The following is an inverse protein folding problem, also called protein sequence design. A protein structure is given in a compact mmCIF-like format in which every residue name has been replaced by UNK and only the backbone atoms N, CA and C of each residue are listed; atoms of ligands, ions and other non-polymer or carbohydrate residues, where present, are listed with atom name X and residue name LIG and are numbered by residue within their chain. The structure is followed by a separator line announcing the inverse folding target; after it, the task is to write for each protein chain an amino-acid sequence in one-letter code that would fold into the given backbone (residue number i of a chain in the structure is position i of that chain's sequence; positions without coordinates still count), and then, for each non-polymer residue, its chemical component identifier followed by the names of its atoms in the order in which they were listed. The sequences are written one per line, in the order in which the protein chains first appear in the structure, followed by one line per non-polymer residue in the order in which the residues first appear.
data_IF_653219836465
#
_entry.id   IF_653219836465
#
_cell.length_a   1.000
_cell.length_b   1.000
_cell.length_c   1.000
_cell.angle_alpha   90.00
_cell.angle_beta   90.00
_cell.angle_gamma   90.00
#
_symmetry.space_group_name_H-M   'P 1'
#
loop_
_entity.id
_entity.type
_entity.pdbx_description
1 polymer ?
#
# COMPACT_ATOMS: atom_id res chain seq x y z
N UNK A 1 -14.19 82.49 13.39
CA UNK A 1 -15.79 83.69 14.18
C UNK A 1 -16.65 83.34 13.09
N UNK A 2 -17.92 82.71 13.72
CA UNK A 2 -19.10 82.55 13.63
C UNK A 2 -19.45 81.39 12.81
N UNK A 3 -20.43 80.46 13.16
CA UNK A 3 -21.06 80.08 14.44
C UNK A 3 -22.51 79.79 13.77
N UNK A 4 -22.84 79.04 13.86
CA UNK A 4 -24.31 79.07 13.86
C UNK A 4 -24.82 78.09 12.76
N UNK A 5 -25.55 76.57 12.51
CA UNK A 5 -26.80 76.51 13.45
C UNK A 5 -27.15 74.95 13.05
N UNK A 6 -27.15 74.27 13.97
CA UNK A 6 -27.96 72.49 14.31
C UNK A 6 -29.47 73.19 13.87
N UNK A 7 -29.94 72.42 12.69
CA UNK A 7 -31.42 72.34 12.74
C UNK A 7 -31.76 71.10 12.53
N UNK A 8 -32.06 70.12 13.32
CA UNK A 8 -32.27 68.92 14.15
C UNK A 8 -34.03 69.07 13.63
N UNK A 9 -34.98 68.15 12.09
CA UNK A 9 -35.77 67.46 11.59
C UNK A 9 -35.97 66.97 12.27
N UNK A 10 -36.72 66.15 12.88
CA UNK A 10 -36.82 64.97 13.67
C UNK A 10 -38.15 64.53 13.05
N UNK A 11 -37.92 64.10 11.85
CA UNK A 11 -39.29 63.35 11.24
C UNK A 11 -39.23 61.35 12.22
N UNK A 12 -40.11 61.35 13.20
CA UNK A 12 -40.51 60.23 13.82
C UNK A 12 -41.02 59.06 12.54
N UNK A 13 -39.99 58.74 11.95
CA UNK A 13 -40.34 56.90 11.91
C UNK A 13 -40.82 56.27 11.87
N UNK A 14 -41.64 55.40 11.52
CA UNK A 14 -42.62 54.26 13.02
C UNK A 14 -41.67 53.49 12.74
N UNK A 15 -41.63 52.66 14.06
CA UNK A 15 -41.17 51.80 14.87
C UNK A 15 -40.70 49.89 13.90
N UNK A 16 -41.64 50.33 12.68
CA UNK A 16 -41.59 49.35 11.92
C UNK A 16 -40.78 48.79 10.95
N UNK A 17 -40.01 50.16 10.62
CA UNK A 17 -38.73 49.78 9.63
C UNK A 17 -37.48 49.01 10.41
N UNK A 18 -37.82 49.23 11.44
CA UNK A 18 -36.40 48.35 12.25
C UNK A 18 -36.07 47.14 12.43
N UNK A 19 -37.00 46.35 11.55
CA UNK A 19 -37.61 44.91 11.53
C UNK A 19 -37.00 44.05 10.51
N UNK A 20 -37.02 45.23 9.48
CA UNK A 20 -36.53 44.29 8.38
C UNK A 20 -34.68 44.51 7.76
N UNK A 21 -33.79 44.74 8.58
CA UNK A 21 -32.90 44.23 8.32
C UNK A 21 -32.87 43.01 7.19
N UNK A 22 -32.53 42.52 5.85
CA UNK A 22 -32.69 41.23 5.30
C UNK A 22 -31.27 40.97 6.28
N UNK A 23 -31.85 39.83 6.99
CA UNK A 23 -31.07 38.87 7.94
C UNK A 23 -30.63 37.84 6.56
N UNK A 24 -28.66 38.70 6.40
CA UNK A 24 -28.21 37.76 5.60
C UNK A 24 -27.93 36.37 6.37
N UNK A 25 -29.07 35.38 5.70
CA UNK A 25 -28.88 34.14 6.08
C UNK A 25 -27.64 33.61 5.14
N UNK A 26 -26.55 33.85 5.46
CA UNK A 26 -25.07 33.27 4.57
C UNK A 26 -25.96 31.54 5.07
N UNK A 27 -25.98 31.12 3.71
CA UNK A 27 -26.58 29.75 3.56
C UNK A 27 -24.90 29.64 3.70
N UNK A 28 -23.94 29.08 4.34
CA UNK A 28 -22.91 28.55 4.79
C UNK A 28 -23.27 27.27 3.82
N UNK A 29 -22.68 27.12 2.58
CA UNK A 29 -22.95 25.86 1.52
C UNK A 29 -21.91 24.63 2.11
N UNK A 30 -22.77 23.86 3.03
CA UNK A 30 -22.30 23.11 3.97
C UNK A 30 -21.78 22.31 2.47
N UNK A 31 -20.23 22.42 2.68
CA UNK A 31 -19.58 21.20 2.01
C UNK A 31 -18.08 22.28 1.19
N UNK A 32 -17.70 22.70 2.38
CA UNK A 32 -15.93 23.49 2.19
C UNK A 32 -15.14 21.87 1.59
N UNK A 33 -15.34 21.70 0.29
CA UNK A 33 -14.27 21.07 -0.54
C UNK A 33 -12.75 21.51 -0.73
N UNK A 34 -12.56 22.72 -0.25
CA UNK A 34 -11.16 23.27 0.16
C UNK A 34 -10.19 22.94 1.11
N UNK A 35 -10.56 22.18 2.15
CA UNK A 35 -9.86 21.95 2.91
C UNK A 35 -9.01 20.90 2.29
N UNK A 36 -7.24 21.00 2.70
CA UNK A 36 -7.07 20.23 1.83
C UNK A 36 -6.49 18.34 2.83
N UNK A 37 -7.15 18.65 4.35
CA UNK A 37 -7.57 17.47 4.89
C UNK A 37 -8.04 16.21 4.73
N UNK A 38 -9.42 16.68 3.42
CA UNK A 38 -10.35 16.22 2.89
C UNK A 38 -9.55 14.90 1.79
N UNK A 39 -8.14 15.30 0.97
CA UNK A 39 -6.93 14.44 0.04
C UNK A 39 -7.28 13.12 0.64
N UNK A 40 -7.11 12.57 2.12
CA UNK A 40 -7.17 11.09 2.62
C UNK A 40 -8.18 10.15 2.55
N UNK A 41 -9.41 10.98 2.45
CA UNK A 41 -10.81 10.37 2.74
C UNK A 41 -11.05 10.36 1.18
N UNK A 42 -10.95 10.81 0.25
CA UNK A 42 -10.96 10.34 -0.90
C UNK A 42 -10.21 9.30 -1.64
N UNK A 43 -8.96 9.83 -1.00
CA UNK A 43 -7.59 8.18 -1.40
C UNK A 43 -8.17 7.22 -0.89
N UNK A 44 -8.82 6.92 0.39
CA UNK A 44 -9.24 5.50 1.43
C UNK A 44 -10.34 5.69 0.23
N UNK A 45 -11.50 6.40 -0.04
CA UNK A 45 -12.71 5.95 -0.86
C UNK A 45 -12.67 5.54 -2.30
N UNK A 46 -11.20 5.58 -3.07
CA UNK A 46 -10.77 5.76 -4.49
C UNK A 46 -9.84 4.30 -4.21
N UNK A 47 -8.98 3.76 -3.21
CA UNK A 47 -8.19 2.91 -2.70
C UNK A 47 -9.75 1.63 -2.30
N UNK A 48 -10.65 1.62 -1.81
CA UNK A 48 -11.50 0.81 -1.54
C UNK A 48 -12.28 0.02 -2.79
N UNK A 49 -12.77 1.63 -3.32
CA UNK A 49 -13.24 0.90 -4.98
C UNK A 49 -12.67 -0.32 -5.43
N UNK A 50 -11.18 0.21 -5.80
CA UNK A 50 -10.43 -0.39 -6.56
C UNK A 50 -9.96 -2.00 -5.95
N UNK A 51 -9.90 -1.78 -4.66
CA UNK A 51 -9.90 -3.01 -3.93
C UNK A 51 -10.84 -4.05 -4.08
N UNK A 52 -12.24 -3.16 -4.01
CA UNK A 52 -13.48 -4.18 -4.17
C UNK A 52 -13.06 -4.46 -5.97
N UNK A 53 -13.16 -4.01 -6.66
CA UNK A 53 -12.75 -4.43 -8.52
C UNK A 53 -12.21 -4.99 -8.54
N UNK A 54 -10.44 -5.33 -7.52
CA UNK A 54 -9.85 -6.53 -7.70
C UNK A 54 -10.27 -7.92 -6.80
N UNK A 55 -11.00 -7.67 -6.13
CA UNK A 55 -11.41 -8.35 -5.28
C UNK A 55 -12.39 -9.28 -6.30
N UNK A 56 -13.63 -8.94 -6.65
CA UNK A 56 -13.87 -9.31 -7.86
C UNK A 56 -13.19 -9.87 -9.23
N UNK A 57 -12.99 -9.34 -9.98
CA UNK A 57 -11.51 -9.58 -10.72
C UNK A 57 -11.17 -10.46 -10.30
N UNK A 58 -10.43 -11.21 -9.11
CA UNK A 58 -10.03 -12.50 -8.93
C UNK A 58 -11.16 -13.12 -8.57
N UNK A 59 -12.23 -13.13 -7.68
CA UNK A 59 -12.72 -14.14 -7.81
C UNK A 59 -13.73 -14.46 -8.92
N UNK A 60 -13.84 -13.76 -9.91
CA UNK A 60 -14.49 -14.06 -11.41
C UNK A 60 -13.41 -15.05 -11.80
N UNK A 61 -12.08 -14.62 -11.99
CA UNK A 61 -10.97 -15.25 -12.57
C UNK A 61 -11.19 -16.36 -12.04
N UNK A 62 -11.12 -16.80 -10.35
CA UNK A 62 -10.76 -18.13 -10.09
C UNK A 62 -11.91 -19.04 -10.38
N UNK A 63 -13.24 -18.57 -10.49
CA UNK A 63 -14.38 -19.44 -11.07
C UNK A 63 -14.67 -19.76 -11.87
N UNK A 64 -13.66 -18.59 -12.94
CA UNK A 64 -13.78 -19.64 -14.83
C UNK A 64 -12.44 -19.82 -14.65
N UNK A 65 -11.41 -19.96 -13.77
CA UNK A 65 -10.04 -20.88 -13.89
C UNK A 65 -10.73 -22.78 -13.02
N UNK A 66 -12.00 -22.38 -12.37
CA UNK A 66 -11.78 -23.34 -11.67
C UNK A 66 -13.06 -24.18 -12.84
N UNK A 67 -14.25 -23.99 -13.96
CA UNK A 67 -14.97 -24.00 -14.85
C UNK A 67 -13.96 -24.78 -15.91
N UNK A 68 -12.89 -24.08 -16.36
CA UNK A 68 -12.04 -24.69 -17.37
C UNK A 68 -10.96 -26.05 -17.11
N UNK A 69 -10.97 -26.33 -15.71
CA UNK A 69 -10.33 -27.02 -15.34
C UNK A 69 -11.25 -28.57 -14.56
N UNK A 70 -12.57 -28.15 -14.32
CA UNK A 70 -13.79 -29.63 -14.81
C UNK A 70 -12.92 -30.40 -15.50
N UNK A 71 -12.78 -31.58 -15.31
CA UNK A 71 -12.40 -32.57 -16.38
C UNK A 71 -13.39 -33.51 -17.25
N UNK A 72 -13.16 -33.45 -18.37
CA UNK A 72 -14.64 -33.98 -19.00
C UNK A 72 -14.60 -35.42 -18.91
N UNK A 73 -15.03 -36.17 -17.67
CA UNK A 73 -15.44 -37.66 -17.64
C UNK A 73 -16.01 -38.05 -18.60
N UNK A 74 -15.23 -38.97 -19.71
CA UNK A 74 -15.70 -39.82 -20.06
C UNK A 74 -14.89 -41.13 -20.90
N UNK A 75 -13.97 -41.66 -20.31
CA UNK A 75 -14.54 -42.92 -20.88
C UNK A 75 -14.06 -44.02 -19.51
N UNK A 76 -14.58 -45.27 -19.58
CA UNK A 76 -14.82 -46.48 -18.89
C UNK A 76 -13.47 -47.60 -18.60
N UNK A 77 -13.47 -47.97 -17.61
CA UNK A 77 -12.67 -49.22 -17.56
C UNK A 77 -11.07 -49.99 -17.98
N UNK A 78 -10.15 -50.03 -17.29
CA UNK A 78 -10.62 -52.13 -17.19
C UNK A 78 -9.31 -51.80 -15.58
N UNK A 79 -9.61 -52.97 -14.70
CA UNK A 79 -8.94 -53.05 -13.88
C UNK A 79 -7.12 -53.82 -14.05
N UNK A 80 -6.36 -53.44 -13.39
CA UNK A 80 -5.76 -54.71 -12.71
C UNK A 80 -4.50 -54.60 -11.80
N UNK A 81 -3.94 -55.89 -10.50
CA UNK A 81 -2.77 -56.51 -10.07
C UNK A 81 -2.22 -55.11 -9.07
N UNK A 82 -2.59 -55.68 -7.91
CA UNK A 82 -1.71 -56.46 -6.66
C UNK A 82 -0.07 -55.48 -6.37
N UNK A 83 -0.20 -55.45 -4.98
CA UNK A 83 0.48 -55.31 -3.58
C UNK A 83 1.89 -55.95 -3.90
N UNK A 84 3.01 -55.08 -3.51
CA UNK A 84 3.74 -55.90 -1.99
C UNK A 84 4.54 -54.65 -1.62
N UNK A 85 4.21 -54.87 -0.21
CA UNK A 85 4.92 -53.64 0.71
C UNK A 85 6.29 -54.51 1.00
N UNK A 86 7.20 -53.72 1.17
CA UNK A 86 8.74 -54.22 2.56
C UNK A 86 9.31 -53.07 2.72
N UNK A 87 9.32 -52.31 4.31
CA UNK A 87 9.73 -51.36 5.01
C UNK A 87 10.83 -52.20 5.35
N UNK A 88 12.32 -50.97 5.05
CA UNK A 88 13.20 -50.88 5.77
C UNK A 88 14.53 -50.44 5.13
N UNK A 89 14.93 -48.90 5.55
CA UNK A 89 16.32 -48.52 4.94
C UNK A 89 16.47 -46.75 5.42
N UNK A 90 16.49 -46.80 7.06
CA UNK A 90 16.29 -45.33 7.74
C UNK A 90 17.69 -44.80 7.30
N UNK A 91 17.46 -43.52 6.24
CA UNK A 91 18.22 -42.82 6.08
C UNK A 91 17.13 -41.40 6.36
N UNK A 92 17.07 -40.68 7.55
CA UNK A 92 16.24 -39.38 7.97
C UNK A 92 16.65 -38.37 6.54
N UNK A 93 16.16 -38.28 5.27
CA UNK A 93 15.93 -37.52 4.50
C UNK A 93 14.79 -36.21 5.15
N UNK A 94 15.78 -35.36 6.59
CA UNK A 94 14.47 -34.29 7.00
C UNK A 94 14.29 -33.65 5.39
N UNK A 95 12.98 -34.14 4.89
CA UNK A 95 12.37 -33.07 4.07
C UNK A 95 11.06 -32.56 4.90
N UNK A 96 12.14 -31.63 5.38
CA UNK A 96 11.12 -30.70 6.16
C UNK A 96 10.09 -30.15 5.10
N UNK A 97 9.06 -30.88 5.33
CA UNK A 97 7.55 -30.22 4.66
C UNK A 97 7.71 -28.47 4.24
N UNK A 98 7.97 -28.11 3.26
CA UNK A 98 7.74 -26.71 3.11
C UNK A 98 6.28 -26.74 2.71
N UNK A 99 5.52 -26.49 3.95
CA UNK A 99 4.63 -25.82 4.15
C UNK A 99 4.88 -24.60 4.63
N UNK A 100 5.04 -23.42 4.35
CA UNK A 100 4.91 -22.16 5.22
C UNK A 100 4.02 -21.18 4.19
N UNK A 101 3.14 -21.75 3.86
CA UNK A 101 2.44 -20.39 3.09
C UNK A 101 2.19 -19.36 3.84
N UNK A 102 2.27 -19.12 4.96
CA UNK A 102 2.72 -17.81 5.86
C UNK A 102 3.92 -17.29 6.13
N UNK A 103 4.42 -16.28 5.47
CA UNK A 103 5.52 -15.81 5.47
C UNK A 103 5.94 -15.75 6.68
N UNK A 104 7.38 -15.80 6.69
CA UNK A 104 8.57 -16.30 7.74
C UNK A 104 8.26 -14.95 9.12
N UNK A 105 8.15 -15.54 10.58
CA UNK A 105 8.06 -15.01 11.58
C UNK A 105 8.55 -13.76 11.44
N UNK A 106 9.43 -13.35 10.82
CA UNK A 106 10.14 -11.84 10.48
C UNK A 106 8.96 -10.78 9.80
N UNK A 107 8.47 -11.36 9.28
CA UNK A 107 7.32 -10.54 7.93
C UNK A 107 5.97 -10.84 8.95
N UNK A 108 5.30 -11.78 9.48
CA UNK A 108 4.53 -11.45 10.94
C UNK A 108 4.90 -10.03 11.79
N UNK A 109 6.00 -10.32 12.30
CA UNK A 109 6.60 -8.76 13.24
C UNK A 109 6.60 -7.43 12.77
N UNK A 110 6.34 -7.15 11.31
CA UNK A 110 6.74 -6.42 10.50
C UNK A 110 5.24 -6.01 9.85
N UNK A 111 4.39 -6.77 10.07
CA UNK A 111 2.98 -6.53 9.90
C UNK A 111 2.31 -6.41 10.58
N UNK A 112 2.43 -6.88 12.30
CA UNK A 112 2.16 -6.38 13.53
C UNK A 112 2.39 -5.40 13.61
N UNK A 113 3.80 -4.78 13.42
CA UNK A 113 4.79 -3.33 14.05
C UNK A 113 3.22 -2.26 13.24
N UNK A 114 3.27 -2.53 11.89
CA UNK A 114 2.11 -1.76 11.06
C UNK A 114 1.20 -1.87 11.50
N UNK A 115 0.22 -2.97 11.91
CA UNK A 115 -1.02 -2.62 12.81
C UNK A 115 -1.15 -1.68 14.03
N UNK A 116 0.13 -1.84 14.80
CA UNK A 116 0.40 -1.39 16.24
C UNK A 116 0.20 0.13 15.73
N UNK A 117 1.15 0.71 14.67
CA UNK A 117 1.15 2.09 14.25
C UNK A 117 -0.06 2.46 13.54
N UNK A 118 -1.05 1.88 13.44
CA UNK A 118 -2.04 2.10 12.23
C UNK A 118 -3.25 2.41 13.38
N UNK A 119 -3.41 1.51 14.78
CA UNK A 119 -4.23 1.71 16.11
C UNK A 119 -3.78 2.75 16.61
N UNK A 120 -2.50 3.16 16.92
CA UNK A 120 -1.88 4.66 17.39
C UNK A 120 -2.51 5.49 17.02
N UNK A 121 -2.19 5.60 15.51
CA UNK A 121 -3.13 6.54 14.61
C UNK A 121 -4.32 6.87 14.93
N UNK A 122 -4.96 6.25 14.28
CA UNK A 122 -6.94 5.79 14.83
C UNK A 122 -7.06 6.37 16.33
N UNK A 123 -6.27 6.13 17.35
CA UNK A 123 -6.49 6.39 18.41
C UNK A 123 -6.00 7.64 18.71
N UNK A 124 -4.88 8.58 18.19
CA UNK A 124 -4.80 9.87 17.93
C UNK A 124 -5.68 10.95 17.56
N UNK A 125 -6.24 10.12 16.15
CA UNK A 125 -7.56 10.65 15.34
C UNK A 125 -8.89 10.54 16.28
N UNK A 126 -9.05 9.44 16.67
CA UNK A 126 -10.22 9.88 17.69
C UNK A 126 -10.18 10.76 18.85
N UNK A 127 -9.09 10.60 19.71
CA UNK A 127 -8.55 12.39 21.10
C UNK A 127 -8.60 13.06 19.94
N UNK A 128 -7.96 13.72 18.36
CA UNK A 128 -8.82 15.04 18.11
C UNK A 128 -10.28 15.49 17.55
N UNK A 129 -10.91 14.32 17.25
CA UNK A 129 -12.13 14.38 17.07
C UNK A 129 -13.23 14.45 18.18
N UNK A 130 -12.98 13.63 19.02
CA UNK A 130 -13.66 13.52 20.70
C UNK A 130 -13.32 15.23 20.96
N UNK A 131 -12.45 15.94 21.12
CA UNK A 131 -11.84 17.11 21.82
C UNK A 131 -12.43 18.42 20.89
N UNK A 132 -12.56 18.05 19.80
CA UNK A 132 -12.93 18.76 18.86
C UNK A 132 -14.59 18.91 18.72
N UNK A 133 -15.33 18.00 18.95
CA UNK A 133 -16.95 17.82 19.97
C UNK A 133 -17.00 18.26 20.64
N UNK A 134 -16.03 18.44 21.59
CA UNK A 134 -16.37 19.04 22.83
C UNK A 134 -16.16 20.29 22.79
N UNK A 135 -15.10 21.19 21.76
CA UNK A 135 -15.62 22.68 21.65
C UNK A 135 -16.98 23.12 21.05
N UNK A 136 -17.38 22.19 20.14
CA UNK A 136 -18.29 22.66 19.52
C UNK A 136 -19.81 23.45 19.55
N UNK A 137 -20.20 23.43 21.55
CA UNK A 137 -21.11 23.64 21.87
C UNK A 137 -21.19 25.23 21.38
N UNK A 138 -20.22 26.19 21.01
CA UNK A 138 -19.94 27.66 21.35
C UNK A 138 -19.84 27.82 19.62
N UNK A 139 -19.86 27.40 18.28
CA UNK A 139 -19.14 28.31 17.32
C UNK A 139 -20.40 27.19 15.70
N UNK A 140 -20.84 28.16 15.05
CA UNK A 140 -21.51 27.44 13.76
C UNK A 140 -19.76 26.66 13.11
N UNK A 141 -18.81 26.99 13.08
CA UNK A 141 -17.81 26.96 12.21
C UNK A 141 -17.15 26.07 12.26
N UNK A 142 -17.74 25.08 13.89
CA UNK A 142 -16.98 23.92 14.20
C UNK A 142 -17.47 22.38 13.46
N UNK A 143 -18.57 22.42 13.08
CA UNK A 143 -19.02 21.65 11.94
C UNK A 143 -18.69 21.03 11.09
N UNK A 144 -17.58 22.03 10.48
CA UNK A 144 -17.35 21.59 9.32
C UNK A 144 -15.74 21.21 9.27
N UNK A 145 -14.91 21.27 10.34
CA UNK A 145 -13.78 20.98 10.65
C UNK A 145 -14.20 19.83 11.49
N UNK A 146 -15.54 19.15 12.03
CA UNK A 146 -15.60 17.91 13.01
C UNK A 146 -15.77 17.06 11.64
N UNK A 147 -16.63 17.16 10.46
CA UNK A 147 -16.87 16.01 9.87
C UNK A 147 -15.71 15.45 8.75
N UNK A 148 -14.53 16.62 8.69
CA UNK A 148 -13.57 16.43 8.02
C UNK A 148 -12.41 15.18 9.14
N UNK A 149 -12.32 15.66 10.33
CA UNK A 149 -11.56 15.01 11.10
C UNK A 149 -12.53 13.66 11.65
N UNK A 150 -13.77 13.63 11.61
CA UNK A 150 -14.35 11.96 11.53
C UNK A 150 -14.30 11.48 10.56
N UNK A 151 -13.97 11.87 8.92
CA UNK A 151 -13.66 11.39 7.89
C UNK A 151 -12.09 10.42 7.95
N UNK A 152 -10.90 11.49 8.41
CA UNK A 152 -9.83 11.04 8.90
C UNK A 152 -10.15 9.33 9.73
N UNK A 153 -10.99 10.06 10.84
CA UNK A 153 -10.96 8.70 11.86
C UNK A 153 -11.34 7.94 10.84
N UNK A 154 -12.72 7.41 10.19
CA UNK A 154 -12.74 6.22 9.33
C UNK A 154 -11.82 6.05 8.18
N UNK A 155 -11.24 7.07 7.67
CA UNK A 155 -9.96 6.16 7.12
C UNK A 155 -8.65 5.83 7.92
N UNK A 156 -8.61 6.03 8.76
CA UNK A 156 -7.72 4.97 9.53
C UNK A 156 -8.16 3.59 10.33
N UNK A 157 -9.51 3.72 10.60
CA UNK A 157 -10.36 2.95 10.92
C UNK A 157 -10.24 1.73 9.72
N UNK A 158 -10.24 2.23 8.32
CA UNK A 158 -10.45 1.23 7.26
C UNK A 158 -8.90 0.97 6.95
N UNK A 159 -7.40 1.50 6.91
CA UNK A 159 -6.55 1.15 7.39
C UNK A 159 -5.91 0.25 8.23
N UNK A 160 -6.21 0.02 9.36
CA UNK A 160 -6.62 -0.25 10.41
C UNK A 160 -6.97 -1.90 10.20
N UNK A 161 -8.30 -2.22 9.44
CA UNK A 161 -8.94 -3.25 9.14
C UNK A 161 -8.08 -3.86 8.21
N UNK A 162 -7.41 -2.95 7.14
CA UNK A 162 -6.65 -3.63 5.90
C UNK A 162 -4.95 -3.95 6.14
N UNK A 163 -4.88 -3.27 7.31
CA UNK A 163 -3.16 -3.67 8.00
C UNK A 163 -3.63 -5.19 9.15
N UNK A 164 -5.17 -5.73 9.06
CA UNK A 164 -5.07 -7.28 9.94
C UNK A 164 -5.43 -7.87 9.13
N UNK A 165 -5.41 -7.89 7.58
CA UNK A 165 -5.97 -8.82 6.72
C UNK A 165 -4.74 -9.82 6.66
N UNK A 166 -3.21 -9.37 6.53
CA UNK A 166 -2.08 -9.94 5.99
C UNK A 166 -1.56 -10.86 7.64
N UNK A 167 -2.29 -10.70 8.36
CA UNK A 167 -2.03 -11.46 9.90
C UNK A 167 -3.31 -12.78 9.66
N UNK A 168 -4.14 -12.53 8.86
CA UNK A 168 -5.31 -13.57 8.92
C UNK A 168 -4.93 -14.22 7.85
N UNK A 169 -5.13 -13.64 6.58
CA UNK A 169 -5.49 -14.30 5.22
C UNK A 169 -4.55 -15.11 4.26
N UNK A 170 -4.62 -15.81 2.95
CA UNK A 170 -3.55 -15.90 2.57
C UNK A 170 -2.62 -15.19 2.36
N UNK A 171 -1.50 -14.83 1.68
CA UNK A 171 0.00 -14.39 1.73
C UNK A 171 -0.50 -13.41 0.52
N UNK A 172 -1.25 -14.18 -0.46
CA UNK A 172 -1.70 -13.10 -1.72
C UNK A 172 -2.15 -12.23 -1.79
N UNK A 173 -3.71 -12.23 -0.49
CA UNK A 173 -4.64 -11.36 -0.55
C UNK A 173 -3.78 -10.16 0.77
N UNK A 174 -2.72 -10.78 1.41
CA UNK A 174 -2.40 -10.02 2.84
C UNK A 174 -1.60 -8.76 2.08
N UNK A 175 -0.75 -9.94 0.78
CA UNK A 175 -0.07 -8.56 0.20
C UNK A 175 -0.99 -7.25 -0.44
N UNK A 176 -2.04 -7.54 -1.21
CA UNK A 176 -2.57 -6.91 -1.65
C UNK A 176 -3.35 -6.18 -0.82
N UNK A 177 -3.71 -6.73 0.67
CA UNK A 177 -4.11 -5.74 1.56
C UNK A 177 -3.47 -4.77 1.88
N UNK A 178 -2.24 -5.05 2.16
CA UNK A 178 -1.26 -4.42 2.91
C UNK A 178 -0.44 -3.23 2.16
N UNK A 179 -0.38 -3.32 0.40
CA UNK A 179 -0.22 -2.45 -0.46
C UNK A 179 -0.75 -1.22 -0.77
N UNK A 180 -2.44 -1.82 -0.45
CA UNK A 180 -3.37 -0.74 -0.47
C UNK A 180 -3.39 0.51 0.75
N UNK A 181 -3.31 -0.14 1.57
CA UNK A 181 -3.02 0.19 3.30
C UNK A 181 -1.72 1.36 3.52
N UNK A 182 -0.65 0.57 2.82
CA UNK A 182 0.54 1.39 2.44
C UNK A 182 -0.16 3.26 1.45
N UNK A 183 -0.06 2.13 0.48
CA UNK A 183 -0.67 3.75 -0.83
C UNK A 183 -1.69 4.34 0.19
N UNK A 184 -2.58 4.48 0.81
CA UNK A 184 -3.67 5.60 1.83
C UNK A 184 -2.88 6.33 2.23
N UNK A 185 -2.17 5.23 3.73
CA UNK A 185 -1.17 5.97 4.54
C UNK A 185 0.09 6.99 3.75
N UNK A 186 0.64 6.27 2.79
CA UNK A 186 1.61 7.60 2.26
C UNK A 186 0.81 8.70 2.01
N UNK A 187 -0.60 8.36 0.99
CA UNK A 187 -1.27 10.07 0.14
C UNK A 187 -1.52 10.39 1.60
N UNK A 188 -1.45 9.84 2.67
CA UNK A 188 -1.82 11.01 4.04
C UNK A 188 -0.73 11.79 4.49
N UNK A 189 0.33 10.86 4.70
CA UNK A 189 1.78 11.55 4.59
C UNK A 189 1.85 12.69 3.75
N UNK A 190 2.05 12.30 2.91
CA UNK A 190 2.16 13.56 1.58
C UNK A 190 1.22 14.78 1.93
N UNK A 191 0.31 14.60 2.38
CA UNK A 191 -0.74 15.82 2.65
C UNK A 191 -0.25 16.31 4.21
N UNK A 192 -0.32 15.71 4.82
CA UNK A 192 0.71 16.18 6.24
C UNK A 192 1.98 16.11 6.08
N UNK A 193 2.91 15.83 5.71
CA UNK A 193 4.42 16.91 5.16
C UNK A 193 3.67 18.15 3.88
N UNK A 194 2.89 17.93 3.28
CA UNK A 194 2.41 19.31 3.11
C UNK A 194 2.16 20.33 3.23
N UNK A 195 1.17 20.50 4.46
CA UNK A 195 0.16 21.41 5.28
C UNK A 195 1.33 21.80 6.23
N UNK A 196 1.92 20.48 6.85
CA UNK A 196 2.83 21.14 8.48
C UNK A 196 4.26 21.15 8.23
N UNK A 197 5.03 20.11 7.41
CA UNK A 197 6.20 20.30 7.26
C UNK A 197 6.89 21.37 5.94
N UNK A 198 6.27 21.26 5.07
CA UNK A 198 6.95 22.14 4.05
C UNK A 198 6.95 23.45 3.92
N UNK A 199 5.68 24.58 5.06
CA UNK A 199 5.98 25.78 5.56
C UNK A 199 7.04 25.85 5.97
N UNK A 200 7.88 24.68 7.16
CA UNK A 200 9.04 24.76 7.70
C UNK A 200 10.28 25.37 6.46
N UNK A 201 10.28 24.73 5.40
CA UNK A 201 11.03 25.21 4.10
C UNK A 201 10.74 26.75 3.74
N UNK A 202 10.08 27.24 4.21
CA UNK A 202 9.38 28.46 3.79
C UNK A 202 9.35 29.69 4.83
N UNK A 203 9.92 31.13 4.13
CA UNK A 203 10.33 32.19 4.95
C UNK A 203 8.99 32.53 5.46
N UNK A 204 7.71 32.32 4.93
CA UNK A 204 6.62 33.22 4.85
C UNK A 204 5.31 32.23 5.34
N UNK A 205 5.35 30.89 5.10
CA UNK A 205 3.78 30.15 5.53
C UNK A 205 4.05 29.51 6.96
N UNK A 206 3.58 29.27 7.54
CA UNK A 206 3.39 28.30 8.62
C UNK A 206 2.09 27.55 8.64
N UNK A 207 2.50 26.31 9.53
CA UNK A 207 1.83 24.84 9.38
C UNK A 207 0.28 25.19 9.83
N UNK A 208 -0.93 24.73 9.04
CA UNK A 208 -1.80 24.83 9.26
C UNK A 208 -2.69 24.08 10.57
N UNK A 209 -2.01 22.87 10.97
CA UNK A 209 -2.24 22.09 12.22
C UNK A 209 -1.76 22.36 13.45
N UNK A 210 -0.95 23.44 13.25
CA UNK A 210 -0.30 23.86 14.88
C UNK A 210 -0.66 23.70 15.82
N UNK A 211 -2.28 24.11 16.27
CA UNK A 211 -3.26 23.48 17.24
C UNK A 211 -3.01 22.54 17.89
N UNK A 212 -2.70 21.17 16.96
CA UNK A 212 -2.33 20.28 17.77
C UNK A 212 -1.56 19.51 18.56
N UNK A 213 -0.25 20.34 18.57
CA UNK A 213 1.26 20.43 18.85
C UNK A 213 1.85 18.98 19.14
N UNK A 214 2.02 18.57 19.55
CA UNK A 214 2.88 17.09 19.85
C UNK A 214 1.90 16.08 19.60
N UNK A 215 0.52 16.24 19.26
CA UNK A 215 -0.06 14.95 18.94
C UNK A 215 -0.32 15.23 17.44
N UNK A 216 0.30 16.20 16.43
CA UNK A 216 0.20 16.21 15.27
C UNK A 216 1.52 15.43 15.31
N UNK A 217 2.86 16.23 15.76
CA UNK A 217 3.96 15.29 15.52
C UNK A 217 4.48 13.92 15.84
N UNK A 218 3.14 13.60 16.82
CA UNK A 218 3.08 11.87 17.24
C UNK A 218 2.01 11.32 16.03
N UNK A 219 1.58 11.83 15.33
CA UNK A 219 0.68 11.38 13.90
C UNK A 219 1.62 11.37 13.13
N UNK A 220 2.49 12.39 12.65
CA UNK A 220 3.37 12.01 11.45
C UNK A 220 4.31 11.49 11.68
N UNK A 221 4.86 10.56 12.33
CA UNK A 221 5.88 9.86 12.99
C UNK A 221 5.26 8.57 12.94
N UNK A 222 4.20 8.01 13.47
CA UNK A 222 3.38 6.83 13.65
C UNK A 222 3.37 6.45 12.14
N UNK A 223 2.90 7.68 11.42
CA UNK A 223 2.52 7.78 9.87
C UNK A 223 3.67 7.61 9.14
N UNK A 224 5.12 7.69 9.32
CA UNK A 224 6.39 7.67 8.95
C UNK A 224 6.84 6.19 9.18
N UNK A 225 6.37 5.46 10.26
CA UNK A 225 6.70 4.15 10.78
C UNK A 225 5.85 3.87 9.41
N UNK A 226 4.75 3.61 9.83
CA UNK A 226 3.48 2.39 8.98
C UNK A 226 3.89 2.75 7.30
N UNK A 227 3.90 3.92 7.00
CA UNK A 227 3.84 4.19 5.45
C UNK A 227 5.22 3.62 4.56
N UNK A 228 6.00 4.33 5.37
CA UNK A 228 7.40 4.53 4.68
C UNK A 228 8.35 3.26 5.31
N UNK A 229 8.86 3.24 6.69
CA UNK A 229 9.87 2.34 7.24
C UNK A 229 9.55 0.84 7.14
N UNK A 230 7.90 0.46 7.61
CA UNK A 230 7.54 -0.90 7.70
C UNK A 230 7.54 -1.36 6.10
N UNK A 231 7.04 -0.51 5.13
CA UNK A 231 6.99 -1.31 3.87
C UNK A 231 8.88 -1.79 3.23
N UNK A 232 9.55 -0.19 3.76
CA UNK A 232 10.83 -0.24 3.18
C UNK A 232 11.71 -1.76 3.61
N UNK A 233 11.49 -2.02 4.98
CA UNK A 233 12.30 -2.96 5.73
C UNK A 233 11.70 -4.11 5.63
N UNK A 234 10.44 -4.52 5.42
CA UNK A 234 9.80 -5.67 4.98
C UNK A 234 10.38 -6.92 4.17
N UNK A 235 10.57 -7.77 4.49
CA UNK A 235 11.08 -9.13 3.71
C UNK A 235 10.09 -9.31 2.30
N UNK A 236 11.17 -9.50 1.31
CA UNK A 236 10.14 -9.91 0.34
C UNK A 236 10.16 -11.51 0.75
N UNK A 237 8.66 -12.23 -0.26
CA UNK A 237 8.24 -13.51 -0.22
C UNK A 237 8.53 -13.87 -1.27
N UNK A 238 9.62 -14.85 -1.38
CA UNK A 238 10.28 -15.36 -2.45
C UNK A 238 8.67 -16.10 -3.46
N UNK A 239 8.45 -15.77 -4.38
CA UNK A 239 7.51 -16.62 -5.42
C UNK A 239 8.49 -17.05 -6.28
N UNK A 240 8.23 -18.30 -6.48
CA UNK A 240 8.98 -19.51 -7.90
C UNK A 240 8.30 -19.20 -8.95
N UNK A 241 9.13 -19.01 -10.14
CA UNK A 241 8.90 -18.88 -11.67
C UNK A 241 7.98 -19.72 -11.62
N UNK A 242 8.54 -21.20 -11.67
CA UNK A 242 7.57 -22.56 -11.59
C UNK A 242 7.25 -22.90 -10.58
N UNK A 243 6.13 -22.97 -10.52
CA UNK A 243 5.21 -23.54 -9.26
C UNK A 243 5.72 -25.25 -9.06
N UNK A 244 6.18 -25.53 -10.36
CA UNK A 244 6.29 -27.16 -10.32
C UNK A 244 7.76 -27.57 -10.06
N UNK A 245 8.64 -26.64 -10.10
CA UNK A 245 10.01 -26.73 -9.57
C UNK A 245 10.33 -25.16 -8.97
N UNK A 246 10.15 -25.45 -7.77
CA UNK A 246 10.90 -24.32 -6.90
C UNK A 246 12.57 -24.21 -7.00
N UNK A 247 12.99 -23.16 -6.79
CA UNK A 247 14.38 -23.42 -6.41
C UNK A 247 14.51 -23.17 -5.07
N UNK A 248 15.42 -24.83 -4.99
CA UNK A 248 15.68 -25.27 -3.22
C UNK A 248 16.48 -24.26 -2.33
N UNK A 249 17.17 -23.31 -2.96
CA UNK A 249 17.94 -22.05 -2.45
C UNK A 249 17.54 -20.98 -3.46
N UNK A 250 16.82 -19.97 -2.92
CA UNK A 250 16.06 -19.00 -3.62
C UNK A 250 17.66 -17.94 -3.72
N UNK A 251 17.53 -17.19 -4.87
CA UNK A 251 18.70 -16.03 -4.42
C UNK A 251 18.38 -14.53 -3.71
N UNK A 252 19.50 -14.42 -3.02
CA UNK A 252 19.09 -13.15 -1.65
C UNK A 252 18.52 -12.26 -2.69
N UNK A 253 18.51 -11.64 -4.06
CA UNK A 253 18.48 -10.40 -4.15
C UNK A 253 16.41 -10.48 -4.59
N UNK A 254 16.18 -12.15 -4.32
CA UNK A 254 14.84 -12.55 -4.21
C UNK A 254 13.73 -12.09 -3.08
N UNK A 255 14.50 -12.28 -2.02
CA UNK A 255 14.36 -12.42 -0.86
C UNK A 255 14.44 -10.94 0.26
N UNK A 256 15.59 -10.03 -0.49
CA UNK A 256 15.88 -8.70 0.26
C UNK A 256 14.81 -7.99 0.50
N UNK A 257 14.80 -6.73 1.51
CA UNK A 257 13.58 -5.74 1.52
C UNK A 257 14.46 -4.74 0.45
N UNK A 258 13.45 -3.80 0.43
CA UNK A 258 13.16 -2.87 -0.88
C UNK A 258 14.74 -1.89 -0.45
N UNK A 259 14.84 -1.57 0.93
CA UNK A 259 15.49 -0.72 1.23
C UNK A 259 17.02 -1.23 0.68
N UNK A 260 17.09 -2.93 1.16
CA UNK A 260 18.29 -3.69 1.12
C UNK A 260 18.70 -3.81 -0.96
N UNK A 261 17.46 -3.80 -1.80
CA UNK A 261 17.53 -3.86 -3.18
C UNK A 261 18.12 -2.63 -3.58
N UNK A 262 17.63 -1.59 -3.19
CA UNK A 262 17.91 -0.54 -3.34
C UNK A 262 19.12 0.46 -3.63
N UNK A 263 19.75 -0.26 -1.81
CA UNK A 263 21.26 -0.12 -1.70
C UNK A 263 22.29 -1.40 -2.21
N UNK A 264 21.88 -2.04 -2.61
CA UNK A 264 22.95 -3.41 -2.93
C UNK A 264 23.19 -4.06 -1.66
N UNK A 265 22.56 -3.37 -0.14
CA UNK A 265 23.69 -3.90 0.45
C UNK A 265 23.53 -5.82 0.92
N UNK A 266 22.64 -6.20 0.10
CA UNK A 266 21.99 -7.46 0.20
C UNK A 266 23.84 -8.70 -0.06
N UNK A 267 24.59 -7.77 -1.37
CA UNK A 267 26.07 -7.82 -1.92
C UNK A 267 26.76 -8.04 -0.58
N UNK A 268 26.73 -7.15 0.95
CA UNK A 268 27.49 -6.51 1.72
C UNK A 268 28.29 -8.18 1.82
N UNK A 269 27.76 -8.62 2.32
CA UNK A 269 28.57 -10.43 3.02
C UNK A 269 29.74 -10.61 1.85
N UNK A 270 28.58 -10.90 -0.08
CA UNK A 270 29.87 -11.34 -0.16
C UNK A 270 30.77 -10.71 -0.86
N UNK A 271 30.82 -9.18 -0.67
CA UNK A 271 31.78 -8.69 -1.20
C UNK A 271 32.67 -8.25 -0.05
N UNK A 272 32.22 -8.25 1.26
CA UNK A 272 33.21 -8.54 2.92
C UNK A 272 33.91 -9.85 2.96
N UNK A 273 33.20 -11.33 1.94
CA UNK A 273 34.01 -11.89 1.90
C UNK A 273 34.55 -12.36 1.05
N UNK A 274 34.66 -12.07 -0.52
CA UNK A 274 35.77 -11.60 -1.71
C UNK A 274 36.79 -10.74 -0.98
N UNK A 275 36.55 -10.00 0.08
CA UNK A 275 37.75 -9.16 0.50
C UNK A 275 38.84 -9.81 1.43
N UNK A 276 38.17 -10.63 2.16
CA UNK A 276 39.09 -11.57 3.26
C UNK A 276 39.50 -12.86 2.19
N UNK A 277 39.42 -13.14 1.22
CA UNK A 277 40.14 -14.57 0.70
C UNK A 277 40.72 -13.85 -0.77
N UNK A 278 41.99 -14.33 -0.89
CA UNK A 278 42.75 -14.33 -2.23
C UNK A 278 42.15 -14.94 -3.54
N UNK A 279 41.55 -15.81 -3.69
CA UNK A 279 40.03 -15.44 -4.17
C UNK A 279 38.65 -16.33 -4.00
N UNK A 280 37.82 -15.62 -4.58
CA UNK A 280 36.37 -16.23 -4.13
C UNK A 280 36.50 -17.63 -5.09
N UNK A 281 35.83 -18.64 -4.84
CA UNK A 281 35.78 -19.94 -5.53
C UNK A 281 34.11 -20.20 -5.92
N UNK A 282 33.81 -20.53 -7.40
CA UNK A 282 32.72 -20.03 -7.99
C UNK A 282 31.41 -21.03 -6.86
N UNK A 283 32.05 -21.82 -6.55
CA UNK A 283 30.56 -22.50 -5.30
C UNK A 283 30.11 -21.48 -3.84
N UNK A 284 31.02 -20.53 -4.12
CA UNK A 284 30.47 -19.51 -3.24
C UNK A 284 29.39 -18.19 -3.19
N UNK A 285 29.36 -18.42 -4.55
CA UNK A 285 28.57 -17.56 -5.74
C UNK A 285 27.34 -17.65 -4.73
N UNK A 286 26.14 -16.80 -4.92
CA UNK A 286 24.79 -17.35 -4.39
C UNK A 286 24.36 -17.83 -5.84
N UNK A 287 23.29 -18.33 -5.93
CA UNK A 287 23.07 -19.19 -6.61
C UNK A 287 22.00 -18.25 -7.72
N UNK A 288 22.09 -18.27 -9.14
CA UNK A 288 21.44 -17.38 -10.08
C UNK A 288 19.92 -17.86 -9.77
N UNK A 289 19.26 -16.35 -9.69
CA UNK A 289 17.66 -15.95 -9.75
C UNK A 289 17.18 -17.21 -10.97
N UNK A 290 15.77 -17.67 -9.99
CA UNK A 290 15.19 -18.23 -10.84
C UNK A 290 14.39 -17.51 -12.20
N UNK A 291 14.53 -16.25 -12.06
CA UNK A 291 13.77 -15.85 -13.12
C UNK A 291 14.61 -15.40 -14.38
N UNK A 292 15.89 -15.50 -14.19
CA UNK A 292 17.13 -15.59 -15.42
C UNK A 292 17.88 -16.99 -15.48
N UNK A 293 17.28 -18.00 -15.02
CA UNK A 293 17.54 -19.44 -15.36
C UNK A 293 16.92 -19.24 -16.70
N UNK A 294 18.07 -20.01 -17.59
CA UNK A 294 17.84 -20.38 -19.10
C UNK A 294 16.80 -20.98 -19.39
N UNK A 295 16.28 -21.91 -18.71
CA UNK A 295 14.85 -22.56 -18.74
C UNK A 295 13.48 -21.66 -18.70
N UNK A 296 14.07 -21.14 -17.70
CA UNK A 296 12.79 -20.21 -17.54
C UNK A 296 12.38 -19.06 -18.52
N UNK A 297 13.87 -18.36 -18.67
CA UNK A 297 13.77 -17.37 -20.22
C UNK A 297 13.26 -18.04 -20.94
N UNK A 298 13.59 -19.38 -21.60
CA UNK A 298 12.91 -20.26 -23.05
C UNK A 298 11.40 -20.49 -22.77
N UNK A 299 11.05 -20.56 -21.38
CA UNK A 299 9.63 -21.31 -21.36
C UNK A 299 9.09 -19.83 -21.68
N UNK A 300 9.44 -18.60 -21.23
CA UNK A 300 8.59 -17.03 -21.21
C UNK A 300 8.77 -16.45 -22.31
N UNK A 301 10.33 -16.99 -23.71
CA UNK A 301 10.65 -15.98 -24.33
C UNK A 301 10.03 -16.57 -25.90
N UNK A 302 9.81 -18.30 -25.90
CA UNK A 302 10.11 -18.59 -27.19
C UNK A 302 8.44 -19.30 -27.56
N UNK A 303 7.18 -18.71 -26.29
CA UNK A 303 6.07 -18.60 -26.81
C UNK A 303 5.96 -17.67 -27.85
N UNK A 304 6.14 -16.09 -27.37
CA UNK A 304 6.30 -15.04 -28.64
C UNK A 304 7.50 -14.98 -29.21
N UNK A 305 8.79 -15.48 -29.31
CA UNK A 305 9.77 -15.50 -30.41
C UNK A 305 9.83 -16.27 -31.05
N UNK A 306 9.12 -17.91 -31.08
CA UNK A 306 9.73 -18.87 -32.08
C UNK A 306 9.27 -18.99 -33.05
N UNK A 307 9.87 -19.02 -34.10
CA UNK A 307 8.99 -18.75 -35.85
C UNK A 307 8.38 -19.78 -35.99
N UNK A 308 8.59 -21.11 -34.99
CA UNK A 308 6.99 -22.21 -35.37
C UNK A 308 6.07 -22.21 -35.02
N UNK A 309 5.79 -21.38 -33.61
CA UNK A 309 4.94 -20.85 -33.20
C UNK A 309 3.95 -19.52 -33.70
N UNK A 310 5.25 -18.14 -34.11
CA UNK A 310 4.65 -17.36 -34.45
C UNK A 310 4.90 -16.91 -36.09
N UNK A 311 3.60 -16.90 -36.77
CA UNK A 311 3.87 -16.77 -37.92
C UNK A 311 3.94 -15.04 -38.28
N UNK A 312 5.31 -14.87 -39.37
CA UNK A 312 5.08 -13.53 -39.89
C UNK A 312 5.35 -12.28 -39.15
N UNK A 313 6.34 -12.34 -37.73
CA UNK A 313 6.18 -11.43 -36.81
C UNK A 313 8.12 -11.35 -37.01
N UNK A 314 8.51 -9.75 -36.89
CA UNK A 314 10.01 -9.66 -36.57
C UNK A 314 10.24 -10.02 -35.21
N UNK A 315 11.45 -10.42 -34.78
CA UNK A 315 12.34 -11.03 -34.23
C UNK A 315 11.99 -10.01 -32.55
N UNK A 316 12.48 -8.55 -33.52
CA UNK A 316 12.38 -7.36 -32.07
C UNK A 316 11.36 -6.83 -31.92
N UNK A 317 10.00 -7.29 -31.85
CA UNK A 317 8.82 -6.73 -31.53
C UNK A 317 8.52 -8.19 -31.01
N UNK A 318 8.55 -9.16 -31.16
CA UNK A 318 8.68 -10.15 -30.33
C UNK A 318 9.79 -10.11 -28.74
N UNK A 319 10.87 -9.53 -28.90
CA UNK A 319 11.50 -9.45 -27.81
C UNK A 319 11.30 -7.95 -26.75
N UNK A 320 10.67 -6.69 -27.40
CA UNK A 320 10.32 -5.97 -27.01
C UNK A 320 8.91 -6.18 -26.38
N UNK A 321 8.30 -7.50 -26.54
CA UNK A 321 6.88 -8.03 -26.00
C UNK A 321 7.04 -8.85 -24.35
N UNK A 322 8.48 -9.37 -24.88
CA UNK A 322 8.86 -10.54 -23.75
C UNK A 322 9.40 -9.77 -22.62
N UNK A 323 10.14 -8.68 -23.13
CA UNK A 323 11.16 -7.68 -22.14
C UNK A 323 10.19 -6.45 -21.47
N UNK A 324 8.96 -6.23 -21.84
CA UNK A 324 8.34 -4.79 -21.85
C UNK A 324 8.03 -4.75 -20.20
N UNK A 325 7.92 -5.45 -19.48
CA UNK A 325 7.88 -4.98 -18.39
C UNK A 325 9.02 -4.57 -17.65
N UNK A 326 10.19 -4.99 -17.68
CA UNK A 326 11.34 -4.41 -17.06
C UNK A 326 11.68 -3.93 -17.91
N UNK A 327 11.96 -3.15 -19.50
CA UNK A 327 12.12 -2.21 -20.30
C UNK A 327 11.04 -1.03 -19.74
N UNK A 328 9.76 -0.95 -19.07
CA UNK A 328 9.05 -0.14 -18.75
C UNK A 328 9.66 0.48 -17.54
N UNK A 329 10.18 -0.98 -16.14
CA UNK A 329 10.71 -0.30 -15.13
C UNK A 329 11.60 0.39 -15.02
N UNK A 330 12.75 0.05 -16.26
CA UNK A 330 14.00 0.61 -16.23
C UNK A 330 14.12 1.81 -17.12
N UNK A 331 13.17 2.02 -17.81
CA UNK A 331 13.06 3.67 -17.90
C UNK A 331 12.29 4.57 -17.15
N UNK A 332 11.43 4.19 -16.55
CA UNK A 332 10.56 4.98 -15.17
C UNK A 332 11.55 5.11 -14.49
N UNK A 333 13.17 4.25 -13.69
CA UNK A 333 13.82 4.60 -12.84
C UNK A 333 15.07 5.58 -13.55
N UNK A 334 15.15 5.84 -14.75
CA UNK A 334 15.95 6.86 -15.08
C UNK A 334 16.00 7.92 -15.61
N UNK A 335 14.42 8.23 -15.01
CA UNK A 335 13.79 9.83 -15.05
C UNK A 335 13.60 10.13 -13.31
#
# INVERSE_FOLDING_TARGET
MRLGTQEVLSVPLPLEAAFLSPMKVYIHQVTDFSDTLTFPTYAGCVSLVVFLLQLLYMSLWRRWSARKSAPNDGSTDSADSDTVVSEEGAAEVNVARHDTPRGGPTIFAFNFGKLVACAVLLTLSIVSWVVSLSDDESSALGLSQTWVLGGLCLTYAYVLVLSFVPLLAEPVWGSIASGHATLVLLCTLAVYLYRDVWPYATFTQKPLDTSEGVLLWAKIASLTVAAVIIPLLTPRIYEPFDAKNPSSQPHPEQTTPILSLMLFSWLDKLVMKAYRMPHLPLDELPPLADTDSAENLVKRAFKELDPLLVKDRHIGWGLLKVFRTWCMLSVIRLY
#
